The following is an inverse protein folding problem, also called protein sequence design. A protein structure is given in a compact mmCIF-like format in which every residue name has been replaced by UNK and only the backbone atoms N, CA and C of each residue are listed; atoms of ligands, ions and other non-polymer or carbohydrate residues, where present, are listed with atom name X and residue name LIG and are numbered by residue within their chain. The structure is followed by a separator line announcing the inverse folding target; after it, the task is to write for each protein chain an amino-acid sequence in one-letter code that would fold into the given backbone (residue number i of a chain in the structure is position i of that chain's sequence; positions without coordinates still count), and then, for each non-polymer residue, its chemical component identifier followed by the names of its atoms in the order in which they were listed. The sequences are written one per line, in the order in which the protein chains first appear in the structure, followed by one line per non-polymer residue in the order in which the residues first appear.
data_IF_822792688319
#
_entry.id   IF_822792688319
#
_cell.length_a   1.000
_cell.length_b   1.000
_cell.length_c   1.000
_cell.angle_alpha   90.00
_cell.angle_beta   90.00
_cell.angle_gamma   90.00
#
_symmetry.space_group_name_H-M   'P 1'
#
loop_
_entity.id
_entity.type
_entity.pdbx_description
1 polymer ?
#
# COMPACT_ATOMS: atom_id res chain seq x y z
N UNK A 1 8.75 -11.54 3.17
CA UNK A 1 8.02 -10.57 2.42
C UNK A 1 6.61 -10.11 2.69
N UNK A 2 6.07 -9.25 2.96
CA UNK A 2 4.77 -8.67 2.90
C UNK A 2 4.10 -8.35 1.53
N UNK A 3 2.63 -9.20 1.47
CA UNK A 3 2.05 -9.38 -0.11
C UNK A 3 0.76 -8.45 0.07
N UNK A 4 0.07 -8.76 -0.81
CA UNK A 4 -1.37 -8.02 -0.94
C UNK A 4 -2.49 -8.81 0.34
N UNK A 5 -1.90 -9.67 0.34
CA UNK A 5 -3.30 -10.30 1.68
C UNK A 5 -2.46 -9.26 3.20
N UNK A 6 -1.17 -8.68 3.05
CA UNK A 6 -1.03 -8.46 4.31
C UNK A 6 -1.61 -6.64 3.77
N UNK A 7 -1.85 -6.04 2.79
CA UNK A 7 -2.43 -5.14 2.69
C UNK A 7 -3.82 -4.94 2.83
N UNK A 8 -4.19 -5.91 2.61
CA UNK A 8 -6.05 -6.33 2.82
C UNK A 8 -6.13 -6.29 4.07
N UNK A 9 -5.23 -7.22 5.15
CA UNK A 9 -5.71 -7.37 6.65
C UNK A 9 -5.26 -5.61 7.54
N UNK A 10 -4.23 -5.24 6.65
CA UNK A 10 -3.60 -4.14 7.96
C UNK A 10 -4.00 -2.78 7.62
N UNK A 11 -4.30 -2.89 6.20
CA UNK A 11 -5.10 -1.20 5.71
C UNK A 11 -6.58 -1.19 4.84
N UNK A 12 -6.96 -2.06 4.21
CA UNK A 12 -8.29 -2.17 3.98
C UNK A 12 -9.17 -2.72 4.32
N UNK A 13 -9.42 -3.45 5.36
CA UNK A 13 -10.21 -4.46 6.13
C UNK A 13 -10.50 -3.06 7.31
N UNK A 14 -8.97 -2.69 8.24
CA UNK A 14 -9.46 -1.41 8.71
C UNK A 14 -10.31 -0.24 8.62
N UNK A 15 -9.85 -0.06 7.64
CA UNK A 15 -10.74 1.32 6.63
C UNK A 15 -9.75 2.10 6.39
N UNK A 16 -8.64 2.15 6.59
CA UNK A 16 -7.90 3.04 5.81
C UNK A 16 -7.28 3.09 4.82
N UNK A 17 -7.93 2.62 3.98
CA UNK A 17 -7.61 3.01 2.40
C UNK A 17 -8.12 4.03 1.93
N UNK A 18 -7.38 4.74 1.67
CA UNK A 18 -7.88 6.12 0.97
C UNK A 18 -8.65 6.19 -0.90
N UNK A 19 -8.34 5.29 -0.74
CA UNK A 19 -8.77 4.77 -2.25
C UNK A 19 -8.09 5.58 -3.59
N UNK A 20 -6.90 5.65 -3.51
CA UNK A 20 -5.78 6.51 -4.16
C UNK A 20 -5.31 5.66 -5.43
N UNK A 21 -6.03 4.10 -5.49
CA UNK A 21 -5.47 3.70 -7.09
C UNK A 21 -3.92 2.94 -7.00
N UNK A 22 -3.19 3.37 -6.10
CA UNK A 22 -1.65 3.29 -5.91
C UNK A 22 -1.15 1.59 -6.36
N UNK A 23 -1.44 0.85 -5.54
CA UNK A 23 -1.89 -0.40 -5.71
C UNK A 23 -1.67 -1.34 -7.35
N UNK A 24 -2.87 -0.67 -7.50
CA UNK A 24 -3.61 -1.26 -8.83
C UNK A 24 -2.74 -0.52 -9.80
N UNK A 25 -2.73 0.79 -9.87
CA UNK A 25 -1.39 1.04 -11.01
C UNK A 25 -0.67 0.32 -11.22
N UNK A 26 0.27 0.13 -10.17
CA UNK A 26 1.72 -0.39 -10.04
C UNK A 26 1.82 -1.81 -10.31
N UNK A 27 0.47 -2.34 -9.72
CA UNK A 27 0.12 -3.97 -10.27
C UNK A 27 0.24 -4.22 -12.14
N UNK A 28 -0.07 -2.98 -12.49
CA UNK A 28 -0.89 -3.11 -13.55
C UNK A 28 0.78 -2.48 -14.50
N UNK A 29 1.69 -1.79 -13.87
CA UNK A 29 2.83 -1.43 -14.10
C UNK A 29 4.23 -2.50 -14.35
N UNK A 30 3.58 -3.00 -13.97
CA UNK A 30 4.57 -4.28 -13.82
C UNK A 30 4.29 -5.67 -14.94
N UNK A 31 3.39 -5.02 -15.07
CA UNK A 31 2.56 -6.12 -16.32
C UNK A 31 2.03 -7.39 -15.98
N UNK A 32 1.49 -7.69 -14.60
CA UNK A 32 0.67 -8.66 -14.09
C UNK A 32 -0.40 -8.64 -14.03
N UNK A 33 -1.23 -7.32 -13.70
CA UNK A 33 -2.20 -6.54 -14.02
C UNK A 33 -3.15 -7.64 -13.30
N UNK A 34 -3.02 -8.20 -11.91
CA UNK A 34 -3.65 -9.41 -11.01
C UNK A 34 -4.36 -8.18 -10.21
N UNK A 35 -4.31 -7.42 -9.89
CA UNK A 35 -5.32 -6.39 -9.38
C UNK A 35 -6.05 -5.09 -9.93
N UNK A 36 -7.36 -5.01 -9.34
CA UNK A 36 -8.29 -3.83 -9.80
C UNK A 36 -9.08 -2.84 -8.34
N UNK A 37 -9.92 -1.89 -8.99
CA UNK A 37 -10.81 -1.15 -8.16
C UNK A 37 -12.46 -1.87 -8.27
N UNK A 38 -12.25 -2.13 -6.84
CA UNK A 38 -14.27 -1.94 -7.14
C UNK A 38 -14.94 -1.72 -7.30
N UNK A 39 -16.16 -1.32 -6.96
CA UNK A 39 -17.06 -0.25 -7.45
C UNK A 39 -17.33 0.73 -6.42
N UNK A 40 -16.26 0.32 -5.36
CA UNK A 40 -16.13 1.76 -4.00
C UNK A 40 -14.64 1.85 -4.39
N UNK A 41 -14.35 2.07 -5.19
CA UNK A 41 -12.60 2.40 -5.50
C UNK A 41 -11.67 1.78 -4.93
N UNK A 42 -12.05 0.91 -3.96
CA UNK A 42 -10.70 -0.43 -3.11
C UNK A 42 -10.43 -1.29 -4.00
N UNK A 43 -8.73 -1.65 -3.69
CA UNK A 43 -8.25 -2.48 -4.48
C UNK A 43 -8.87 -4.03 -4.13
N UNK A 44 -9.13 -4.50 -5.05
CA UNK A 44 -9.15 -6.05 -5.09
C UNK A 44 -8.78 -7.28 -6.20
N UNK A 45 -8.54 -8.42 -5.78
CA UNK A 45 -7.91 -9.58 -7.10
C UNK A 45 -9.08 -9.52 -7.93
N UNK A 46 -8.62 -8.87 -9.34
CA UNK A 46 -9.69 -9.56 -10.59
C UNK A 46 -8.75 -10.47 -10.92
N UNK A 47 -7.09 -11.45 -10.85
CA UNK A 47 -7.28 -12.56 -11.36
C UNK A 47 -6.07 -12.97 -10.21
N UNK A 48 -5.83 -13.99 -9.51
CA UNK A 48 -5.19 -14.70 -8.05
C UNK A 48 -3.99 -15.12 -9.11
N UNK A 49 -4.47 -15.81 -10.08
CA UNK A 49 -3.04 -16.39 -10.80
C UNK A 49 -2.06 -15.37 -11.24
N UNK A 50 -2.32 -14.14 -11.77
CA UNK A 50 -1.37 -13.66 -12.39
C UNK A 50 -0.51 -13.04 -10.92
N UNK A 51 -1.06 -12.82 -9.60
CA UNK A 51 -0.32 -12.32 -8.47
C UNK A 51 0.89 -13.42 -8.36
N UNK A 52 1.83 -12.74 -8.40
CA UNK A 52 3.43 -13.11 -7.76
C UNK A 52 4.01 -13.01 -6.72
N UNK A 53 2.75 -12.43 -6.15
CA UNK A 53 3.46 -12.36 -4.68
C UNK A 53 4.11 -11.25 -4.02
N UNK A 54 4.59 -10.48 -5.64
CA UNK A 54 5.71 -9.59 -5.02
C UNK A 54 5.84 -7.85 -4.65
N UNK A 55 4.80 -8.17 -3.88
CA UNK A 55 4.55 -6.84 -2.76
C UNK A 55 4.68 -5.50 -2.56
N UNK A 56 5.10 -5.34 -3.75
CA UNK A 56 4.99 -4.35 -4.10
C UNK A 56 3.88 -3.17 -4.05
N UNK A 57 2.59 -3.50 -4.03
CA UNK A 57 1.51 -3.09 -3.78
C UNK A 57 1.22 -2.71 -2.29
N UNK A 58 1.91 -3.52 -1.29
CA UNK A 58 1.94 -3.61 0.27
C UNK A 58 3.08 -2.29 0.15
N UNK A 59 3.82 -2.34 -0.08
CA UNK A 59 5.69 -1.24 -0.21
C UNK A 59 4.88 0.23 -0.62
N UNK A 60 4.27 -0.05 -1.84
CA UNK A 60 3.18 1.36 -2.26
C UNK A 60 2.11 2.35 -1.54
N UNK A 61 1.90 1.65 -0.50
CA UNK A 61 0.70 2.01 0.21
C UNK A 61 0.98 3.15 0.92
N UNK A 62 0.51 4.33 1.39
CA UNK A 62 0.96 6.14 2.14
C UNK A 62 0.99 5.17 3.55
N UNK A 63 -0.39 4.38 3.93
CA UNK A 63 -0.27 3.88 5.37
C UNK A 63 0.53 2.87 5.53
N UNK A 64 1.78 2.67 5.07
CA UNK A 64 2.66 1.70 5.72
C UNK A 64 4.03 2.42 6.17
N UNK A 65 4.18 2.55 7.08
CA UNK A 65 5.11 3.69 7.77
C UNK A 65 6.48 2.96 7.96
N UNK A 66 6.67 1.89 7.05
CA UNK A 66 7.70 0.82 7.03
C UNK A 66 9.30 1.43 7.19
N UNK A 67 8.90 2.28 6.48
CA UNK A 67 10.36 3.60 5.63
C UNK A 67 10.35 4.91 6.74
N UNK A 68 9.47 4.39 7.97
CA UNK A 68 9.37 6.24 8.38
C UNK A 68 10.22 6.51 9.31
N UNK A 69 10.89 5.63 9.77
CA UNK A 69 12.18 5.69 10.95
C UNK A 69 13.04 5.92 10.40
N UNK A 70 13.78 5.90 8.76
CA UNK A 70 14.56 5.81 7.82
C UNK A 70 14.54 7.46 7.60
N UNK A 71 13.16 7.41 6.81
CA UNK A 71 13.01 8.75 6.77
C UNK A 71 13.44 9.95 7.57
N UNK A 72 12.83 9.85 8.62
CA UNK A 72 12.92 11.30 9.24
C UNK A 72 14.26 10.57 9.95
N UNK A 73 15.07 10.33 10.20
CA UNK A 73 16.93 10.30 10.59
C UNK A 73 17.59 11.09 9.70
N UNK A 74 16.87 10.39 8.30
CA UNK A 74 17.77 11.15 6.88
C UNK A 74 17.57 12.70 7.13
N UNK A 75 16.13 13.25 7.26
CA UNK A 75 15.67 14.54 7.26
C UNK A 75 16.11 15.45 8.47
N UNK A 76 16.73 14.54 9.17
CA UNK A 76 17.11 14.85 11.17
C UNK A 76 15.31 15.55 11.13
N UNK A 77 14.60 15.02 11.51
CA UNK A 77 13.25 15.46 11.51
C UNK A 77 12.80 15.26 13.58
N UNK A 78 12.61 16.45 14.04
CA UNK A 78 12.44 16.02 15.27
C UNK A 78 10.65 16.66 15.68
N UNK A 79 10.51 16.11 16.91
CA UNK A 79 9.02 16.38 16.95
C UNK A 79 8.90 18.07 17.27
N UNK A 80 7.84 18.80 16.82
CA UNK A 80 7.73 20.13 16.86
C UNK A 80 7.60 20.46 18.40
N UNK A 81 7.77 21.66 18.90
CA UNK A 81 7.56 22.50 20.24
C UNK A 81 6.22 22.58 20.32
N UNK A 82 5.23 21.25 20.90
CA UNK A 82 4.13 21.98 20.87
C UNK A 82 3.30 20.60 20.89
N UNK A 83 1.99 20.26 21.97
CA UNK A 83 0.83 19.66 21.43
C UNK A 83 0.42 20.05 20.52
N UNK A 84 0.41 19.25 19.05
CA UNK A 84 -0.38 19.17 17.41
C UNK A 84 -1.96 18.20 18.09
#
# INVERSE_FOLDING_TARGET
MKTFFNLLQEVIKPGLCHRCGGCVSLCSSVNYAALELDERGRPRFRDVERCIECGLCYAACPEIEELEEETRRRLGWSAPVGRI
#
